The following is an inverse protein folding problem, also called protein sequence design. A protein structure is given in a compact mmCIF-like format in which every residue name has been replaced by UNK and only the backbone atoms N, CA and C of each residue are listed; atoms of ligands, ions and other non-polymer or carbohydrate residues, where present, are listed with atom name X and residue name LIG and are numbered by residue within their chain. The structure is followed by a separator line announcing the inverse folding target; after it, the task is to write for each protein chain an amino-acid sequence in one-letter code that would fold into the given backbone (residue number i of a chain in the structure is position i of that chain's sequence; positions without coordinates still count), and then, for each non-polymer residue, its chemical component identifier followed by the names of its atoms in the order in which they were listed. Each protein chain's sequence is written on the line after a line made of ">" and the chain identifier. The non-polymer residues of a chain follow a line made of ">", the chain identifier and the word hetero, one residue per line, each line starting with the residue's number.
data_IF_282666981258
#
_entry.id   IF_282666981258
#
_cell.length_a   1.000
_cell.length_b   1.000
_cell.length_c   1.000
_cell.angle_alpha   90.00
_cell.angle_beta   90.00
_cell.angle_gamma   90.00
#
_symmetry.space_group_name_H-M   'P 1'
#
loop_
_entity.id
_entity.type
_entity.pdbx_description
1 polymer ?
#
# COMPACT_ATOMS: atom_id res chain seq x y z
N UNK A 1 36.14 17.29 -6.29
CA UNK A 1 34.86 18.19 -6.97
C UNK A 1 34.02 17.14 -7.00
N UNK A 2 32.85 17.08 -6.66
CA UNK A 2 31.56 16.61 -7.00
C UNK A 2 31.35 17.88 -7.66
N UNK A 3 30.65 17.83 -9.33
CA UNK A 3 30.42 18.63 -10.30
C UNK A 3 28.68 19.12 -9.61
N UNK A 4 28.69 20.58 -9.48
CA UNK A 4 27.40 20.74 -9.29
C UNK A 4 26.74 21.19 -10.52
N UNK A 5 25.79 20.01 -11.09
CA UNK A 5 24.78 20.17 -12.19
C UNK A 5 23.95 21.02 -12.00
N UNK A 6 24.10 22.08 -12.38
CA UNK A 6 23.35 23.37 -12.86
C UNK A 6 22.63 23.80 -13.75
N UNK A 7 21.23 24.12 -13.74
CA UNK A 7 19.90 23.93 -14.95
C UNK A 7 18.62 24.43 -14.26
N UNK A 8 17.37 24.43 -14.96
CA UNK A 8 16.17 24.52 -14.85
C UNK A 8 15.51 22.76 -15.10
N UNK A 9 14.49 22.59 -14.33
CA UNK A 9 13.92 21.44 -14.74
C UNK A 9 12.14 21.48 -14.63
N UNK A 10 11.19 21.18 -15.69
CA UNK A 10 9.90 21.02 -15.75
C UNK A 10 9.53 20.26 -13.87
N UNK A 11 8.08 21.18 -13.33
CA UNK A 11 7.82 20.48 -11.89
C UNK A 11 6.04 20.23 -12.48
N UNK A 12 5.56 19.87 -11.86
CA UNK A 12 4.02 19.29 -12.32
C UNK A 12 3.70 19.08 -10.66
N UNK A 13 2.72 19.92 -10.32
CA UNK A 13 2.38 19.61 -8.68
C UNK A 13 1.01 19.25 -9.00
N UNK A 14 0.34 18.04 -8.37
CA UNK A 14 -1.04 17.59 -7.97
C UNK A 14 -1.41 17.47 -6.61
N UNK A 15 -2.79 18.66 -6.23
CA UNK A 15 -2.43 18.44 -5.02
C UNK A 15 -3.81 17.12 -4.88
N UNK A 16 -3.28 16.32 -4.02
CA UNK A 16 -4.32 15.21 -3.57
C UNK A 16 -4.82 15.39 -2.57
N UNK A 17 -4.39 15.62 -1.58
CA UNK A 17 -5.36 15.86 -0.14
C UNK A 17 -4.80 17.33 0.39
N UNK A 18 -5.10 17.84 1.56
CA UNK A 18 -4.89 18.74 2.59
C UNK A 18 -3.36 18.50 2.43
N UNK A 19 -2.58 17.34 2.95
CA UNK A 19 -1.47 16.95 3.51
C UNK A 19 -0.59 16.78 2.77
N UNK A 20 -1.37 16.25 1.05
CA UNK A 20 -0.77 15.34 0.60
C UNK A 20 -0.71 15.67 -1.07
N UNK A 21 0.72 15.82 -1.56
CA UNK A 21 0.53 16.50 -2.98
C UNK A 21 1.93 15.37 -4.03
N UNK A 22 1.08 15.05 -5.17
CA UNK A 22 2.32 14.52 -5.56
C UNK A 22 3.06 15.57 -6.77
N UNK A 23 4.49 15.47 -6.95
CA UNK A 23 5.52 16.33 -8.25
C UNK A 23 5.47 15.42 -9.26
N UNK A 24 5.03 15.59 -10.70
CA UNK A 24 6.22 15.33 -11.32
C UNK A 24 7.90 15.70 -11.90
N UNK A 25 8.45 15.21 -12.10
CA UNK A 25 9.83 16.47 -12.93
C UNK A 25 10.56 15.54 -13.81
N UNK A 26 11.14 16.30 -14.76
CA UNK A 26 12.00 16.26 -15.74
C UNK A 26 13.56 15.94 -15.09
N UNK A 27 13.92 14.23 -15.54
CA UNK A 27 15.03 14.15 -14.88
C UNK A 27 16.07 14.68 -15.35
N UNK A 28 16.04 15.48 -16.99
CA UNK A 28 17.34 16.35 -17.03
C UNK A 28 17.04 17.93 -17.06
N UNK A 29 18.09 18.24 -16.77
CA UNK A 29 18.50 19.54 -16.56
C UNK A 29 19.07 20.47 -17.96
N UNK A 30 18.21 21.46 -17.86
CA UNK A 30 18.39 22.49 -19.27
C UNK A 30 18.50 23.93 -19.11
N UNK A 31 19.61 24.30 -19.61
CA UNK A 31 20.29 25.43 -19.61
C UNK A 31 19.40 27.08 -19.62
N UNK A 32 17.98 26.67 -20.11
CA UNK A 32 17.85 27.67 -20.43
C UNK A 32 16.08 27.23 -19.84
N UNK A 33 15.52 28.68 -19.07
CA UNK A 33 14.20 27.84 -18.27
C UNK A 33 13.07 27.72 -19.54
N UNK A 34 12.60 28.50 -20.64
CA UNK A 34 11.64 28.49 -21.74
C UNK A 34 11.77 27.07 -22.28
N UNK A 35 13.00 26.19 -21.74
CA UNK A 35 13.05 25.33 -23.04
C UNK A 35 12.70 24.03 -21.56
N UNK A 36 12.72 24.25 -20.22
CA UNK A 36 12.56 22.82 -19.74
C UNK A 36 11.34 22.24 -19.44
N UNK A 37 10.04 22.48 -20.09
CA UNK A 37 8.67 21.95 -20.10
C UNK A 37 8.84 21.38 -21.32
N UNK A 38 9.77 21.51 -22.32
CA UNK A 38 9.71 21.10 -23.91
C UNK A 38 9.04 19.53 -23.72
N UNK A 39 10.14 18.62 -23.09
CA UNK A 39 10.17 17.08 -23.06
C UNK A 39 9.38 16.65 -22.15
N UNK A 40 8.77 17.23 -21.06
CA UNK A 40 8.09 17.06 -20.31
C UNK A 40 6.59 16.30 -20.80
N UNK A 41 6.98 15.11 -20.63
CA UNK A 41 5.23 14.06 -20.42
C UNK A 41 5.21 13.59 -19.60
N UNK A 42 3.67 13.66 -19.26
CA UNK A 42 3.41 13.52 -17.74
C UNK A 42 2.76 12.08 -17.85
N UNK A 43 2.43 11.15 -19.11
CA UNK A 43 2.34 9.68 -19.14
C UNK A 43 3.49 9.06 -18.80
N UNK A 44 4.64 9.42 -18.70
CA UNK A 44 6.15 8.95 -19.00
C UNK A 44 7.21 9.21 -17.45
N UNK A 45 6.42 10.52 -17.04
CA UNK A 45 6.91 10.89 -15.91
C UNK A 45 6.76 10.28 -14.45
N UNK A 46 7.62 9.77 -13.76
CA UNK A 46 7.26 9.22 -12.41
C UNK A 46 6.43 10.23 -11.31
N UNK A 47 5.38 10.03 -10.71
CA UNK A 47 5.54 10.52 -9.45
C UNK A 47 6.09 10.35 -8.36
N UNK A 48 6.07 11.33 -7.70
CA UNK A 48 7.13 11.75 -6.18
C UNK A 48 6.00 12.04 -5.33
N UNK A 49 5.23 11.19 -4.45
CA UNK A 49 4.32 11.80 -3.28
C UNK A 49 5.36 12.36 -2.40
N UNK A 50 4.51 13.74 -1.75
CA UNK A 50 5.15 14.17 -0.83
C UNK A 50 3.99 14.79 0.55
N UNK A 51 4.73 14.59 1.45
CA UNK A 51 3.29 14.55 2.70
C UNK A 51 3.74 15.71 3.67
N UNK A 52 3.24 16.31 4.25
CA UNK A 52 3.89 17.19 5.76
C UNK A 52 4.60 16.79 6.85
N UNK A 53 5.30 16.50 7.57
CA UNK A 53 5.75 16.42 8.46
C UNK A 53 5.14 16.21 9.50
N UNK A 54 3.93 16.80 9.82
CA UNK A 54 2.86 16.79 10.83
C UNK A 54 1.68 15.60 10.20
N UNK A 55 1.36 14.55 10.28
CA UNK A 55 0.15 14.49 10.00
C UNK A 55 -0.57 13.80 11.20
N UNK A 56 -2.44 14.48 10.79
CA UNK A 56 -2.91 13.98 11.55
C UNK A 56 -3.78 12.67 10.75
N UNK A 57 -4.51 12.31 12.60
CA UNK A 57 -5.12 11.14 11.71
C UNK A 57 -6.66 11.51 10.82
N UNK A 58 -7.09 11.12 10.00
CA UNK A 58 -8.16 11.42 8.86
C UNK A 58 -8.67 10.24 9.16
N UNK A 59 -10.22 10.17 8.79
CA UNK A 59 -10.94 8.89 8.22
C UNK A 59 -10.25 8.09 7.19
N UNK A 60 -10.26 6.81 7.04
CA UNK A 60 -9.55 5.93 6.15
C UNK A 60 -10.68 5.64 5.08
N UNK A 61 -10.47 5.99 3.79
CA UNK A 61 -11.50 5.40 2.65
C UNK A 61 -12.11 4.17 3.24
N UNK A 62 -13.33 3.65 2.83
CA UNK A 62 -13.73 2.44 1.74
C UNK A 62 -14.22 1.87 3.87
N UNK A 63 -14.70 2.30 4.55
CA UNK A 63 -14.46 1.74 5.78
C UNK A 63 -15.50 0.02 5.28
N UNK A 64 -15.39 -0.65 6.40
CA UNK A 64 -15.54 -2.13 5.97
C UNK A 64 -14.69 -3.25 6.15
N UNK A 65 -14.46 -4.53 5.91
CA UNK A 65 -14.21 -5.75 6.14
C UNK A 65 -14.23 -6.34 4.51
N UNK A 66 -12.87 -6.90 4.37
CA UNK A 66 -12.19 -7.32 3.33
C UNK A 66 -11.57 -8.39 3.06
N UNK A 67 -11.73 -9.33 2.39
CA UNK A 67 -11.03 -10.40 2.24
C UNK A 67 -9.58 -10.10 0.58
N UNK A 68 -7.68 -10.44 1.27
CA UNK A 68 -7.53 -9.70 0.30
C UNK A 68 -7.64 -10.78 -0.72
N UNK A 69 -7.56 -10.18 -1.96
CA UNK A 69 -6.93 -11.58 -3.29
C UNK A 69 -5.37 -11.47 -3.39
N UNK A 70 -5.14 -12.65 -3.15
CA UNK A 70 -3.57 -12.63 -3.04
C UNK A 70 -3.21 -12.89 -4.28
N UNK A 71 -2.37 -12.41 -4.77
CA UNK A 71 -1.91 -12.19 -6.05
C UNK A 71 -0.37 -13.33 -6.39
N UNK A 72 -0.19 -13.97 -5.27
CA UNK A 72 0.64 -15.35 -5.97
C UNK A 72 0.56 -16.85 -4.58
N UNK A 73 -0.19 -17.76 -4.75
CA UNK A 73 -0.07 -18.75 -4.38
C UNK A 73 0.61 -19.84 -5.21
N UNK A 74 1.29 -19.21 -6.20
CA UNK A 74 1.73 -21.00 -7.02
C UNK A 74 2.86 -21.71 -6.80
N UNK A 75 3.46 -20.91 -5.71
CA UNK A 75 4.47 -21.28 -4.74
C UNK A 75 4.43 -22.74 -4.27
N UNK A 76 3.10 -22.77 -3.55
CA UNK A 76 2.62 -24.04 -2.34
C UNK A 76 1.98 -25.26 -2.92
N UNK A 77 1.65 -25.49 -4.06
CA UNK A 77 1.30 -26.85 -4.45
C UNK A 77 1.75 -27.75 -4.96
N UNK A 78 3.62 -27.70 -5.31
CA UNK A 78 4.46 -28.32 -5.72
C UNK A 78 5.36 -29.84 -4.70
N UNK A 79 5.34 -29.55 -3.92
CA UNK A 79 5.98 -30.25 -2.91
C UNK A 79 4.43 -30.94 -2.18
N UNK A 80 2.95 -31.39 -2.26
CA UNK A 80 2.68 -32.40 -1.55
C UNK A 80 2.56 -33.54 -2.46
N UNK A 81 3.79 -34.01 -3.49
CA UNK A 81 3.51 -35.51 -4.10
C UNK A 81 4.66 -36.46 -4.39
N UNK A 82 5.10 -36.18 -2.87
CA UNK A 82 6.38 -37.03 -3.17
C UNK A 82 6.69 -37.65 -1.27
N UNK A 83 5.67 -38.09 -1.11
CA UNK A 83 5.98 -39.44 0.35
C UNK A 83 5.48 -40.32 0.16
N UNK A 84 6.30 -41.60 0.38
CA UNK A 84 5.56 -42.82 1.23
C UNK A 84 5.90 -42.34 2.28
N UNK A 85 4.86 -43.89 2.79
CA UNK A 85 4.66 -43.87 4.18
C UNK A 85 6.15 -44.34 5.17
N UNK A 86 6.63 -44.07 6.05
CA UNK A 86 6.64 -44.80 7.66
C UNK A 86 7.19 -44.29 8.31
N UNK A 87 6.33 -44.61 9.72
CA UNK A 87 6.68 -44.89 11.08
C UNK A 87 6.44 -43.16 11.77
N UNK A 88 5.76 -43.26 12.88
CA UNK A 88 5.49 -42.56 14.40
C UNK A 88 6.94 -41.40 14.81
N UNK A 89 6.03 -40.64 14.81
CA UNK A 89 6.72 -39.96 16.56
C UNK A 89 5.85 -38.87 16.59
N UNK A 90 5.48 -38.85 18.10
CA UNK A 90 4.64 -37.85 18.76
C UNK A 90 5.27 -36.97 19.23
N UNK A 91 5.12 -35.85 18.96
CA UNK A 91 5.25 -34.62 19.52
C UNK A 91 4.44 -33.57 17.93
N UNK A 92 3.29 -33.08 18.67
CA UNK A 92 3.16 -32.30 17.86
C UNK A 92 3.78 -30.48 17.82
N UNK A 93 4.51 -30.21 16.64
CA UNK A 93 5.26 -29.22 16.47
C UNK A 93 3.68 -28.24 16.22
N UNK A 94 3.27 -27.37 16.84
CA UNK A 94 2.24 -26.59 16.53
C UNK A 94 2.64 -25.88 15.11
N UNK A 95 2.04 -25.80 13.80
CA UNK A 95 2.70 -25.39 12.64
C UNK A 95 3.24 -23.95 12.81
N UNK A 96 4.60 -24.01 12.90
CA UNK A 96 5.32 -22.83 13.25
C UNK A 96 4.90 -22.04 12.34
N UNK A 97 4.14 -20.58 12.95
CA UNK A 97 3.30 -19.70 11.53
C UNK A 97 3.69 -18.54 11.51
N UNK A 98 4.88 -18.93 10.34
CA UNK A 98 6.08 -18.45 9.55
C UNK A 98 5.13 -18.18 7.93
N UNK A 99 4.02 -17.56 8.13
CA UNK A 99 2.90 -17.09 7.20
C UNK A 99 3.04 -15.76 6.99
N UNK A 100 3.90 -14.62 6.70
CA UNK A 100 3.06 -13.18 6.58
C UNK A 100 2.42 -12.74 5.68
N UNK A 101 0.93 -13.78 5.30
CA UNK A 101 0.26 -13.68 4.71
C UNK A 101 -1.12 -13.39 5.47
N UNK A 102 -1.37 -12.11 4.77
CA UNK A 102 -2.35 -11.28 5.38
C UNK A 102 -3.77 -11.96 4.77
N UNK A 103 -4.58 -12.70 5.53
CA UNK A 103 -6.18 -12.93 4.77
C UNK A 103 -7.08 -11.92 4.43
N UNK A 104 -7.12 -10.78 5.42
CA UNK A 104 -8.33 -10.20 5.76
C UNK A 104 -7.74 -8.58 5.47
N UNK A 105 -8.44 -7.47 5.59
CA UNK A 105 -8.28 -6.17 5.85
C UNK A 105 -9.75 -5.60 6.76
N UNK A 106 -9.48 -4.89 7.53
CA UNK A 106 -10.85 -4.25 8.20
C UNK A 106 -9.94 -2.72 8.36
N UNK A 107 -11.28 -1.93 8.29
CA UNK A 107 -11.08 -0.50 7.54
C UNK A 107 -11.97 -0.34 8.87
N UNK A 108 -12.06 0.98 9.51
CA UNK A 108 -12.87 1.80 10.35
C UNK A 108 -13.30 0.75 11.81
N UNK A 109 -12.69 -0.48 12.02
CA UNK A 109 -13.72 -1.46 12.74
C UNK A 109 -13.23 -0.75 14.43
N UNK A 110 -11.77 -0.64 14.80
CA UNK A 110 -11.38 -0.05 15.69
C UNK A 110 -11.57 1.10 16.08
N UNK A 111 -11.33 2.38 15.40
CA UNK A 111 -11.60 3.76 14.91
C UNK A 111 -11.88 4.10 13.31
N UNK A 112 -12.63 5.07 13.18
CA UNK A 112 -13.24 5.37 12.02
C UNK A 112 -11.76 5.52 11.19
N UNK A 113 -10.27 6.20 11.17
CA UNK A 113 -8.96 6.50 11.13
C UNK A 113 -7.49 5.64 11.19
N UNK A 114 -8.79 4.00 11.59
CA UNK A 114 -7.80 3.17 11.87
C UNK A 114 -7.94 1.89 10.82
N UNK A 115 -7.03 1.06 10.00
CA UNK A 115 -6.83 -0.01 9.71
C UNK A 115 -6.44 -1.02 10.24
N UNK A 116 -6.96 -2.40 9.84
CA UNK A 116 -6.41 -3.68 10.64
C UNK A 116 -6.45 -4.64 9.52
N UNK A 117 -4.95 -5.29 9.33
CA UNK A 117 -4.58 -6.42 8.58
C UNK A 117 -4.91 -7.37 9.58
N UNK A 118 -5.42 -8.97 9.19
CA UNK A 118 -5.87 -9.81 10.20
C UNK A 118 -5.01 -10.69 9.23
N UNK A 119 -4.21 -12.03 10.05
CA UNK A 119 -3.75 -12.91 9.33
C UNK A 119 -4.69 -14.14 10.52
N UNK A 120 -4.50 -15.62 9.96
CA UNK A 120 -5.19 -16.78 10.45
C UNK A 120 -3.84 -16.99 11.49
N UNK A 121 -2.77 -16.51 11.62
CA UNK A 121 -2.10 -16.70 12.51
C UNK A 121 -2.28 -16.08 14.16
N UNK A 122 -2.44 -16.88 15.27
CA UNK A 122 -2.98 -16.15 16.36
C UNK A 122 -1.80 -15.32 16.89
N UNK A 123 -0.51 -16.42 16.80
CA UNK A 123 0.93 -15.60 16.93
C UNK A 123 1.45 -14.35 16.70
N UNK A 124 0.88 -14.16 15.61
CA UNK A 124 0.99 -12.52 14.59
C UNK A 124 0.69 -11.63 15.40
N UNK A 125 1.07 -10.54 15.96
CA UNK A 125 0.94 -9.25 16.21
C UNK A 125 -0.19 -8.57 15.29
N UNK A 126 -1.62 -8.13 15.70
CA UNK A 126 -2.18 -7.42 14.80
C UNK A 126 -1.48 -6.12 14.12
N UNK A 127 -1.55 -6.20 12.58
CA UNK A 127 -0.59 -5.02 12.23
C UNK A 127 -1.65 -3.97 11.74
N UNK A 128 -1.85 -2.45 12.74
CA UNK A 128 -2.96 -1.86 12.72
C UNK A 128 -1.89 -0.31 12.10
N UNK A 129 -3.02 -0.12 11.19
CA UNK A 129 -2.39 1.46 10.74
C UNK A 129 -3.46 2.48 11.54
N UNK A 130 -3.35 3.83 11.11
CA UNK A 130 -3.73 5.14 11.28
C UNK A 130 -3.54 5.58 10.34
N UNK A 131 -4.45 6.05 9.50
CA UNK A 131 -5.14 6.71 8.45
C UNK A 131 -5.07 8.09 8.29
N UNK A 132 -3.93 9.22 7.02
CA UNK A 132 -3.23 10.47 7.68
C UNK A 132 -4.07 11.28 6.39
N UNK A 133 -4.16 10.44 5.41
CA UNK A 133 -4.92 10.61 4.43
C UNK A 133 -5.35 9.95 2.69
N UNK A 134 -5.90 10.08 2.23
CA UNK A 134 -6.47 9.16 0.55
C UNK A 134 -6.70 9.98 -0.83
N UNK A 135 -6.34 9.66 -2.17
CA UNK A 135 -6.70 9.90 -3.30
C UNK A 135 -7.37 8.98 -3.71
N UNK A 136 -7.93 8.79 -5.08
CA UNK A 136 -8.39 7.94 -5.85
C UNK A 136 -7.69 8.46 -7.23
N UNK A 137 -7.08 7.34 -8.44
CA UNK A 137 -6.96 8.12 -9.53
C UNK A 137 -7.47 6.53 -10.68
N UNK A 138 -7.79 6.22 -11.30
CA UNK A 138 -7.98 5.48 -12.30
C UNK A 138 -8.74 4.13 -11.41
N UNK A 139 -9.78 4.36 -10.15
CA UNK A 139 -10.13 3.10 -9.86
C UNK A 139 -9.06 2.51 -8.53
N UNK A 140 -8.11 3.16 -8.30
CA UNK A 140 -6.66 3.05 -7.59
C UNK A 140 -6.70 3.72 -6.57
N UNK A 141 -6.88 3.11 -5.42
CA UNK A 141 -7.10 3.90 -4.09
C UNK A 141 -5.36 3.89 -3.32
N UNK A 142 -4.99 5.54 -2.65
CA UNK A 142 -3.99 5.77 -2.21
C UNK A 142 -4.34 6.21 -1.10
N UNK A 143 -3.61 5.74 0.21
CA UNK A 143 -3.86 5.77 1.30
C UNK A 143 -2.15 5.93 2.54
N UNK A 144 -1.86 7.23 2.36
CA UNK A 144 -1.05 7.41 3.56
C UNK A 144 -1.25 7.30 5.15
N UNK A 145 -0.19 6.44 5.82
CA UNK A 145 -0.54 5.64 6.80
C UNK A 145 0.71 5.93 7.84
N UNK A 146 0.37 5.77 9.04
CA UNK A 146 1.19 5.02 10.05
C UNK A 146 1.19 3.73 10.97
N UNK A 147 2.12 3.28 11.33
CA UNK A 147 1.95 1.71 11.89
C UNK A 147 1.34 2.50 13.76
N UNK A 148 0.21 1.92 14.00
CA UNK A 148 -0.12 2.30 15.41
C UNK A 148 0.92 2.08 16.75
N UNK A 149 1.39 0.10 16.21
CA UNK A 149 2.35 -0.15 17.55
C UNK A 149 3.23 0.09 16.16
N UNK A 150 4.61 0.38 17.05
CA UNK A 150 5.68 0.22 16.28
C UNK A 150 7.03 -0.72 16.65
N UNK A 151 7.49 -1.12 16.21
CA UNK A 151 8.42 -2.61 16.22
C UNK A 151 9.82 -1.32 15.66
N UNK A 152 11.14 -1.38 16.40
CA UNK A 152 12.43 -0.36 15.66
C UNK A 152 12.34 -0.47 14.33
N UNK A 153 12.12 -1.62 13.82
CA UNK A 153 12.29 -1.75 12.27
C UNK A 153 11.65 -1.13 11.36
N UNK A 154 10.41 -1.00 11.89
CA UNK A 154 9.28 -0.61 11.20
C UNK A 154 9.12 1.14 10.27
N UNK A 155 8.76 0.90 9.11
CA UNK A 155 9.14 2.32 8.41
C UNK A 155 8.46 3.42 9.16
N UNK A 156 8.30 4.69 8.81
CA UNK A 156 7.67 5.45 9.93
C UNK A 156 6.91 5.82 9.34
N UNK A 157 6.70 5.75 7.88
CA UNK A 157 5.00 5.93 6.72
C UNK A 157 5.11 4.41 5.98
N UNK A 158 3.64 4.38 5.70
CA UNK A 158 3.47 3.91 4.54
C UNK A 158 2.75 4.68 3.23
N UNK A 159 2.59 3.86 2.17
CA UNK A 159 1.61 4.43 1.22
C UNK A 159 0.80 3.29 0.89
N UNK A 160 -0.34 2.88 1.12
CA UNK A 160 -0.93 1.72 0.67
C UNK A 160 -1.79 1.75 -0.27
N UNK A 161 -1.46 0.73 -1.76
CA UNK A 161 -2.08 0.80 -2.76
C UNK A 161 -2.74 -0.38 -2.95
N UNK A 162 -4.38 0.66 -3.05
CA UNK A 162 -5.33 -1.22 -3.15
C UNK A 162 -6.36 -0.59 -4.31
N UNK A 163 -7.06 -1.99 -4.77
CA UNK A 163 -7.88 -1.43 -5.94
C UNK A 163 -9.20 -2.75 -5.28
N UNK A 164 -10.31 -1.93 -5.10
CA UNK A 164 -11.48 -2.57 -4.48
C UNK A 164 -12.48 -3.76 -5.98
N UNK A 165 -12.19 -5.06 -5.92
CA UNK A 165 -12.78 -5.34 -6.78
C UNK A 165 -14.16 -5.57 -6.18
N UNK A 166 -15.15 -4.76 -7.46
CA UNK A 166 -16.32 -4.43 -7.42
C UNK A 166 -16.86 -6.08 -7.34
N UNK A 167 -17.64 -6.33 -6.39
CA UNK A 167 -19.47 -7.16 -6.52
C UNK A 167 -20.06 -6.52 -7.41
N UNK A 168 -19.90 -7.79 -8.77
CA UNK A 168 -21.01 -7.38 -9.84
C UNK A 168 -22.33 -6.86 -8.75
N UNK A 169 -22.81 -5.81 -9.56
CA UNK A 169 -24.09 -5.18 -9.40
C UNK A 169 -25.16 -6.30 -9.05
N UNK A 170 -25.29 -5.95 -7.48
CA UNK A 170 -26.46 -6.47 -6.79
C UNK A 170 -27.87 -5.89 -8.14
N UNK A 171 -27.93 -6.70 -8.47
CA UNK A 171 -29.58 -6.62 -9.27
C UNK A 171 -30.92 -6.83 -8.30
N UNK A 172 -30.70 -5.23 -8.03
CA UNK A 172 -31.86 -4.69 -6.85
C UNK A 172 -33.18 -5.00 -8.05
N UNK A 173 -34.16 -6.02 -8.15
CA UNK A 173 -35.49 -6.47 -8.23
C UNK A 173 -36.00 -5.62 -8.08
N UNK A 174 -36.88 -4.70 -8.90
CA UNK A 174 -37.62 -3.80 -8.26
C UNK A 174 -39.05 -5.08 -8.38
N UNK A 175 -39.79 -4.72 -7.11
CA UNK A 175 -41.21 -5.78 -7.31
C UNK A 175 -42.31 -4.64 -6.97
#
# INVERSE_FOLDING_TARGET
>A
TAGCDSGYVCMVFYKRDSNIIELQQTENYVENPDDACLDFDPSTTPYTTLITTTLHPKKCPHLGRYTLASISTQAKKRKKRQQPDDVKSANNPEPDCVSHDYEALAVGCSGSHEMEFKSSCSQQAVSAYSCHGSWEENGITYVITTPVARKSTDALRYCFIYTLADEAKSAMIDG
#
